data_IF_432824170861
#
_entry.id   IF_432824170861
#
_cell.length_a   1.000
_cell.length_b   1.000
_cell.length_c   1.000
_cell.angle_alpha   90.00
_cell.angle_beta   90.00
_cell.angle_gamma   90.00
#
_symmetry.space_group_name_H-M   'P 1'
#
loop_
_entity.id
_entity.type
_entity.pdbx_description
1 polymer ?
#
# COMPACT_ATOMS: atom_id res chain seq x y z
N UNK A 1 -8.53 -12.64 -14.00
CA UNK A 1 -8.06 -12.63 -12.58
C UNK A 1 -6.97 -11.44 -12.62
N UNK A 2 -7.59 -10.16 -11.84
CA UNK A 2 -6.44 -9.07 -11.63
C UNK A 2 -5.71 -9.67 -10.55
N UNK A 3 -4.30 -10.09 -10.91
CA UNK A 3 -3.32 -10.32 -9.73
C UNK A 3 -3.01 -8.87 -8.77
N UNK A 4 -3.35 -9.78 -7.43
CA UNK A 4 -3.35 -8.12 -5.98
C UNK A 4 -2.14 -7.48 -6.65
N UNK A 5 -2.84 -6.07 -6.32
CA UNK A 5 -1.79 -4.64 -6.96
C UNK A 5 -0.36 -4.78 -5.78
N UNK A 6 0.61 -5.58 -6.38
CA UNK A 6 1.64 -6.08 -5.40
C UNK A 6 2.72 -4.53 -5.12
N UNK A 7 3.00 -4.28 -4.06
CA UNK A 7 3.84 -3.22 -4.02
C UNK A 7 5.57 -3.98 -3.63
N UNK A 8 6.39 -2.58 -3.88
CA UNK A 8 7.70 -3.16 -3.75
C UNK A 8 8.44 -2.08 -3.43
N UNK A 9 9.96 -2.38 -2.79
CA UNK A 9 10.74 -1.20 -2.48
C UNK A 9 11.78 -0.55 -3.59
N UNK A 10 12.00 -1.17 -4.50
CA UNK A 10 12.85 -1.21 -5.76
C UNK A 10 13.18 0.22 -5.81
N UNK A 11 14.34 0.76 -5.69
CA UNK A 11 14.42 2.41 -6.17
C UNK A 11 13.95 3.56 -4.97
N UNK A 12 13.73 3.21 -4.17
CA UNK A 12 12.74 3.42 -3.18
C UNK A 12 14.30 3.91 -1.87
N UNK A 13 14.41 5.26 -1.54
CA UNK A 13 15.06 6.37 -0.17
C UNK A 13 14.42 6.12 0.77
N UNK A 14 13.28 5.96 1.11
CA UNK A 14 13.31 6.03 3.06
C UNK A 14 11.61 4.86 2.86
N UNK A 15 11.64 4.69 3.75
CA UNK A 15 10.66 3.65 4.25
C UNK A 15 8.95 3.79 4.07
N UNK A 16 7.94 2.82 3.81
CA UNK A 16 7.19 3.03 3.48
C UNK A 16 5.96 2.55 4.28
N UNK A 17 5.07 3.38 4.43
CA UNK A 17 3.78 2.29 4.82
C UNK A 17 2.67 1.75 3.45
N UNK A 18 1.95 1.06 3.61
CA UNK A 18 1.18 0.49 2.36
C UNK A 18 -0.05 0.20 2.98
N UNK A 19 -1.00 0.70 2.77
CA UNK A 19 -2.49 0.88 2.72
C UNK A 19 -2.98 0.35 1.36
N UNK A 20 -3.61 -1.02 1.48
CA UNK A 20 -4.51 -1.66 0.31
C UNK A 20 -6.00 -1.05 0.12
N UNK A 21 -6.60 -0.55 -0.44
CA UNK A 21 -7.92 0.19 -0.33
C UNK A 21 -8.73 -1.22 -1.60
N UNK A 22 -9.45 -1.57 -0.68
CA UNK A 22 -10.85 -2.82 -1.75
C UNK A 22 -12.15 -2.11 -1.95
N UNK A 23 -12.67 -2.88 -2.56
CA UNK A 23 -14.12 -2.42 -2.85
C UNK A 23 -14.40 -2.03 -1.78
N UNK A 24 -15.46 -0.97 -2.43
CA UNK A 24 -16.37 0.14 -0.94
C UNK A 24 -15.54 1.03 -0.39
N UNK A 25 -14.28 1.35 -1.32
CA UNK A 25 -13.08 2.20 -0.28
C UNK A 25 -13.01 1.81 1.35
N UNK A 26 -12.64 1.10 1.38
CA UNK A 26 -12.47 0.24 2.95
C UNK A 26 -11.20 0.31 2.62
N UNK A 27 -10.28 0.31 3.71
CA UNK A 27 -8.85 -0.32 3.90
C UNK A 27 -9.04 -1.79 4.46
N UNK A 28 -8.15 -2.56 3.24
CA UNK A 28 -8.73 -4.14 3.29
C UNK A 28 -7.54 -4.93 3.89
N UNK A 29 -6.01 -4.24 3.69
CA UNK A 29 -4.81 -4.72 4.11
C UNK A 29 -3.79 -3.31 4.81
N UNK A 30 -2.90 -3.61 5.72
CA UNK A 30 -2.30 -2.83 5.86
C UNK A 30 -0.61 -2.97 5.95
N UNK A 31 0.49 -2.85 5.37
CA UNK A 31 1.85 -3.13 5.69
C UNK A 31 2.53 -1.95 6.03
N UNK A 32 2.89 -1.78 7.63
CA UNK A 32 3.37 -0.63 8.58
C UNK A 32 5.14 -1.09 8.42
N UNK A 33 5.82 -0.04 8.06
CA UNK A 33 7.34 0.33 7.43
C UNK A 33 7.82 -0.62 7.11
N UNK A 34 7.57 -0.83 5.52
CA UNK A 34 8.71 -1.48 4.63
C UNK A 34 9.66 -0.27 4.79
N UNK A 35 11.04 -1.64 4.43
CA UNK A 35 12.41 -0.36 4.73
C UNK A 35 12.38 -0.29 3.23
N UNK A 36 13.43 0.67 3.48
CA UNK A 36 13.99 0.88 2.01
C UNK A 36 15.12 0.00 1.78
N UNK A 37 15.59 -0.68 0.52
CA UNK A 37 16.37 -1.38 -0.04
C UNK A 37 17.71 -0.81 0.53
N UNK A 38 18.43 -1.88 0.69
CA UNK A 38 20.28 -0.92 1.25
C UNK A 38 20.39 -1.09 -0.27
N UNK A 39 21.67 -0.45 -0.96
CA UNK A 39 22.18 -0.34 -1.94
C UNK A 39 22.65 -1.09 -2.03
N UNK A 40 22.36 -1.68 -3.38
CA UNK A 40 23.19 -2.97 -4.20
C UNK A 40 21.92 -4.40 -4.08
N UNK A 41 20.44 -4.04 -3.07
CA UNK A 41 20.33 -5.28 -3.20
C UNK A 41 19.72 -5.35 -4.43
N UNK A 42 19.84 -6.96 -5.26
CA UNK A 42 19.53 -7.26 -6.49
C UNK A 42 18.03 -7.66 -6.17
N UNK A 43 17.19 -7.12 -7.52
CA UNK A 43 15.82 -7.06 -7.91
C UNK A 43 15.05 -8.63 -7.20
N UNK A 44 15.76 -9.65 -7.34
CA UNK A 44 15.28 -11.22 -7.01
C UNK A 44 14.80 -11.37 -5.34
N UNK A 45 15.56 -10.60 -4.78
CA UNK A 45 16.14 -10.43 -3.45
C UNK A 45 14.87 -9.16 -2.53
N UNK A 46 14.49 -8.63 -3.44
CA UNK A 46 13.68 -7.60 -2.90
C UNK A 46 12.44 -8.31 -2.48
N UNK A 47 11.69 -7.86 -1.15
CA UNK A 47 10.46 -8.10 -0.49
C UNK A 47 9.28 -7.74 -1.61
N UNK A 48 8.63 -8.81 -2.11
CA UNK A 48 6.89 -8.05 -2.83
C UNK A 48 6.23 -8.19 -1.77
N UNK A 49 5.55 -6.80 -1.18
CA UNK A 49 4.43 -6.82 -0.08
C UNK A 49 3.07 -6.94 -1.26
N UNK A 50 1.86 -7.89 -0.45
CA UNK A 50 0.82 -8.24 -1.15
C UNK A 50 -0.39 -8.03 -0.20
N UNK A 51 -1.42 -7.14 -0.01
CA UNK A 51 -2.70 -7.45 0.34
C UNK A 51 -3.32 -9.30 0.45
N UNK A 52 -3.54 -9.55 1.35
CA UNK A 52 -4.81 -10.86 1.65
C UNK A 52 -5.75 -11.00 0.99
N UNK A 53 -6.27 -9.82 0.52
CA UNK A 53 -7.14 -9.68 -0.33
C UNK A 53 -7.35 -8.90 -2.28
N UNK A 54 -8.16 -8.93 -2.24
CA UNK A 54 -7.90 -8.36 -4.17
C UNK A 54 -8.27 -6.88 -3.41
N UNK A 55 -6.96 -6.24 -4.05
CA UNK A 55 -6.82 -4.51 -3.47
C UNK A 55 -7.44 -3.71 -4.87
N UNK A 56 -8.37 -2.77 -4.66
CA UNK A 56 -8.51 -1.73 -6.00
C UNK A 56 -7.51 -0.62 -6.28
N UNK A 57 -6.88 -0.05 -4.79
CA UNK A 57 -5.68 0.72 -5.54
C UNK A 57 -5.12 0.52 -3.71
N UNK A 58 -3.63 1.26 -4.40
CA UNK A 58 -2.64 1.50 -3.43
C UNK A 58 -2.54 2.55 -2.49
N UNK A 59 -2.02 3.10 -1.81
CA UNK A 59 -1.77 4.09 -1.13
C UNK A 59 -0.54 4.17 -0.39
N UNK A 60 0.53 4.31 -0.78
CA UNK A 60 2.00 5.09 -0.21
C UNK A 60 1.64 5.73 0.99
N UNK A 61 2.45 5.80 1.78
CA UNK A 61 2.73 6.91 2.77
C UNK A 61 4.67 7.02 3.66
N UNK A 62 4.68 7.77 4.34
CA UNK A 62 5.65 7.69 5.26
C UNK A 62 5.46 6.84 5.64
N UNK A 63 6.70 5.97 6.29
CA UNK A 63 6.44 5.26 7.46
C UNK A 63 6.29 5.73 8.45
N UNK A 64 5.66 4.96 9.59
CA UNK A 64 4.38 5.90 10.70
C UNK A 64 3.43 6.39 10.89
N UNK A 65 3.02 6.70 9.55
CA UNK A 65 2.08 7.45 9.35
C UNK A 65 0.47 6.85 9.53
N UNK A 66 0.69 4.92 9.42
CA UNK A 66 -0.34 4.33 9.92
C UNK A 66 -0.53 4.13 11.63
N UNK A 67 1.17 4.02 12.38
CA UNK A 67 0.50 4.68 13.54
C UNK A 67 0.50 5.68 14.42
N UNK A 68 0.97 6.81 13.59
CA UNK A 68 0.95 7.92 14.21
C UNK A 68 -0.58 8.55 13.64
N UNK A 69 -1.53 8.20 13.17
CA UNK A 69 -3.15 8.58 12.93
C UNK A 69 -3.77 7.19 13.16
N UNK A 70 -2.91 6.40 13.81
CA UNK A 70 -4.31 5.20 14.52
C UNK A 70 -5.28 4.69 13.41
N UNK A 71 -4.55 4.11 12.00
CA UNK A 71 -5.77 4.33 10.69
C UNK A 71 -5.60 2.11 11.08
N UNK A 72 -6.77 1.72 10.44
CA UNK A 72 -7.13 0.36 11.12
C UNK A 72 -7.55 -0.12 10.07
N UNK A 73 -7.31 -1.50 9.49
CA UNK A 73 -8.41 -2.22 8.19
C UNK A 73 -9.82 -2.30 8.76
N UNK A 74 -10.45 -1.73 7.66
CA UNK A 74 -12.11 -1.63 7.74
C UNK A 74 -12.17 -0.12 7.73
N UNK A 75 -10.93 0.54 7.23
CA UNK A 75 -11.22 2.43 7.69
C UNK A 75 -11.70 2.56 6.18
N UNK A 76 -12.90 3.60 6.50
CA UNK A 76 -13.31 4.59 5.12
C UNK A 76 -12.09 5.35 4.46
N UNK A 77 -12.09 5.27 3.18
CA UNK A 77 -11.62 6.31 2.56
C UNK A 77 -12.14 7.04 1.61
N UNK A 78 -11.81 8.39 1.59
CA UNK A 78 -12.83 8.88 0.30
C UNK A 78 -11.26 10.08 -0.12
N UNK A 79 -12.08 9.94 -1.74
CA UNK A 79 -11.05 10.12 -2.56
C UNK A 79 -11.86 11.46 -3.24
N UNK A 80 -11.64 12.57 -3.32
CA UNK A 80 -12.07 13.70 -3.75
C UNK A 80 -11.62 14.10 -5.05
N UNK A 81 -11.92 14.42 -5.73
CA UNK A 81 -11.30 15.13 -7.52
C UNK A 81 -11.02 14.02 -8.63
N UNK A 82 -11.10 12.91 -8.09
CA UNK A 82 -10.21 11.56 -8.62
C UNK A 82 -11.71 10.57 -9.96
N UNK A 83 -11.44 10.49 -11.02
CA UNK A 83 -12.29 9.93 -11.61
C UNK A 83 -11.98 8.54 -11.95
N UNK A 84 -10.75 7.71 -11.35
CA UNK A 84 -10.28 6.12 -11.79
C UNK A 84 -11.34 5.40 -11.81
N UNK A 85 -11.20 4.17 -12.38
CA UNK A 85 -11.76 2.75 -12.47
C UNK A 85 -12.19 2.83 -10.89
N UNK A 86 -13.41 2.52 -10.29
CA UNK A 86 -13.64 2.04 -9.06
C UNK A 86 -14.18 3.34 -8.37
N UNK A 87 -14.48 4.47 -8.88
CA UNK A 87 -14.91 5.85 -8.19
C UNK A 87 -16.07 5.67 -8.09
N UNK A 88 -16.87 5.03 -8.17
CA UNK A 88 -18.49 5.16 -8.15
C UNK A 88 -19.03 3.79 -7.40
#
# INVERSE_FOLDING_TARGET
>A
SGEPEDAWMKGLLFPLDFLWIGAGRRIADTHPNAPAPTSNTPDRLLTTYWSISQPTYVLETNAGTISEFGIKVGGQVSFDGFSGRGAT
#
